data_IF_761229424514
#
_entry.id   IF_761229424514
#
_cell.length_a   1.000
_cell.length_b   1.000
_cell.length_c   1.000
_cell.angle_alpha   90.00
_cell.angle_beta   90.00
_cell.angle_gamma   90.00
#
_symmetry.space_group_name_H-M   'P 1'
#
loop_
_entity.id
_entity.type
_entity.pdbx_description
1 polymer ?
#
# COMPACT_ATOMS: atom_id res chain seq x y z
N UNK A 1 -36.52 -30.41 -2.22
CA UNK A 1 -36.67 -29.29 -2.06
C UNK A 1 -36.18 -28.17 -1.66
N UNK A 2 -35.59 -28.17 -0.21
CA UNK A 2 -34.58 -27.07 0.57
C UNK A 2 -33.36 -26.78 0.15
N UNK A 3 -32.97 -27.73 -0.37
CA UNK A 3 -31.44 -27.25 -0.89
C UNK A 3 -31.79 -25.99 -2.28
N UNK A 4 -32.69 -26.57 -3.13
CA UNK A 4 -33.25 -25.52 -4.47
C UNK A 4 -33.39 -24.01 -4.02
N UNK A 5 -34.13 -23.82 -2.96
CA UNK A 5 -34.96 -23.08 -2.71
C UNK A 5 -33.57 -21.83 -2.25
N UNK A 6 -32.29 -22.45 -1.11
CA UNK A 6 -31.33 -21.51 -0.83
C UNK A 6 -31.01 -20.98 -2.07
N UNK A 7 -30.14 -21.87 -3.25
CA UNK A 7 -30.01 -21.23 -4.35
C UNK A 7 -30.77 -20.06 -5.36
N UNK A 8 -31.81 -20.30 -5.45
CA UNK A 8 -32.69 -19.29 -5.85
C UNK A 8 -32.78 -17.78 -5.49
N UNK A 9 -32.73 -18.06 -4.12
CA UNK A 9 -32.85 -16.49 -3.42
C UNK A 9 -31.36 -16.09 -3.61
N UNK A 10 -30.17 -16.91 -3.43
CA UNK A 10 -28.91 -15.95 -3.90
C UNK A 10 -28.88 -15.37 -4.80
N UNK A 11 -29.56 -15.78 -6.07
CA UNK A 11 -29.62 -15.60 -7.64
C UNK A 11 -30.74 -14.16 -7.35
N UNK A 12 -31.39 -14.38 -6.36
CA UNK A 12 -32.42 -12.83 -6.55
C UNK A 12 -31.60 -11.78 -5.94
N UNK A 13 -30.91 -12.00 -4.83
CA UNK A 13 -30.26 -10.84 -4.18
C UNK A 13 -28.91 -10.07 -5.20
N UNK A 14 -28.59 -11.22 -5.93
CA UNK A 14 -27.54 -10.74 -6.36
C UNK A 14 -27.81 -9.32 -7.57
N UNK A 15 -26.48 -8.51 -7.31
CA UNK A 15 -26.15 -7.21 -7.89
C UNK A 15 -26.27 -7.99 -9.51
N UNK A 16 -26.78 -7.33 -10.65
CA UNK A 16 -26.25 -7.79 -11.70
C UNK A 16 -25.56 -6.65 -12.76
N UNK A 17 -24.70 -7.10 -13.65
CA UNK A 17 -23.77 -7.22 -14.37
C UNK A 17 -24.56 -6.00 -15.11
N UNK A 18 -24.06 -4.81 -16.25
CA UNK A 18 -24.28 -3.93 -17.32
C UNK A 18 -25.22 -4.85 -18.29
N UNK A 19 -24.66 -6.07 -18.41
CA UNK A 19 -25.09 -7.06 -19.39
C UNK A 19 -26.62 -7.59 -18.87
N UNK A 20 -26.84 -7.49 -17.74
CA UNK A 20 -28.29 -8.07 -16.94
C UNK A 20 -27.82 -9.19 -16.33
N UNK A 21 -26.96 -9.69 -16.37
CA UNK A 21 -26.73 -11.44 -15.71
C UNK A 21 -25.84 -11.36 -14.21
N UNK A 22 -26.58 -12.02 -13.37
CA UNK A 22 -26.27 -12.03 -12.18
C UNK A 22 -24.62 -11.85 -11.43
N UNK A 23 -24.18 -10.72 -10.90
CA UNK A 23 -22.64 -10.50 -10.36
C UNK A 23 -21.96 -10.99 -9.67
N UNK A 24 -20.86 -11.93 -10.09
CA UNK A 24 -19.86 -12.81 -8.98
C UNK A 24 -19.11 -11.68 -8.51
N UNK A 25 -19.13 -10.64 -8.80
CA UNK A 25 -17.60 -9.96 -8.42
C UNK A 25 -17.69 -10.17 -6.88
N UNK A 26 -15.98 -9.79 -6.47
CA UNK A 26 -15.68 -10.30 -5.10
C UNK A 26 -16.94 -9.78 -4.00
N UNK A 27 -16.67 -8.35 -4.29
CA UNK A 27 -17.79 -7.43 -3.38
C UNK A 27 -19.70 -8.10 -3.00
N UNK A 28 -19.80 -8.27 -4.47
CA UNK A 28 -21.16 -9.10 -4.11
C UNK A 28 -20.81 -9.76 -3.68
N UNK A 29 -20.13 -10.80 -4.36
CA UNK A 29 -20.12 -12.10 -2.93
C UNK A 29 -19.88 -11.97 -1.67
N UNK A 30 -18.61 -11.31 -1.13
CA UNK A 30 -18.48 -10.82 -0.09
C UNK A 30 -19.72 -10.68 0.78
N UNK A 31 -20.83 -9.57 0.16
CA UNK A 31 -22.21 -9.29 0.39
C UNK A 31 -23.07 -9.87 1.00
N UNK A 32 -23.30 -11.45 0.38
CA UNK A 32 -23.62 -12.29 0.34
C UNK A 32 -23.42 -13.60 1.32
N UNK A 33 -21.83 -13.95 1.63
CA UNK A 33 -21.51 -14.72 1.97
C UNK A 33 -21.71 -14.34 3.68
N UNK A 34 -21.87 -13.13 4.26
CA UNK A 34 -22.39 -12.59 5.53
C UNK A 34 -24.07 -13.75 5.92
N UNK A 35 -25.03 -13.98 4.77
CA UNK A 35 -25.97 -14.01 4.87
C UNK A 35 -26.23 -16.18 4.36
N UNK A 36 -25.05 -16.69 3.18
CA UNK A 36 -25.47 -17.82 2.73
C UNK A 36 -23.96 -18.19 2.12
N UNK A 37 -23.95 -19.74 2.92
CA UNK A 37 -22.62 -20.10 3.18
C UNK A 37 -22.07 -20.46 1.32
N UNK A 38 -22.66 -20.85 0.14
CA UNK A 38 -21.90 -20.92 -0.95
C UNK A 38 -21.39 -19.74 -1.89
N UNK A 39 -21.49 -18.49 -1.65
CA UNK A 39 -20.67 -17.24 -1.44
C UNK A 39 -19.41 -17.40 -0.56
N UNK A 40 -19.55 -17.37 0.73
CA UNK A 40 -17.91 -18.03 1.50
C UNK A 40 -17.64 -18.95 0.39
N UNK A 41 -18.12 -19.69 0.04
CA UNK A 41 -17.12 -21.27 -0.71
C UNK A 41 -16.65 -20.80 -1.99
N UNK A 42 -17.51 -20.14 -2.40
CA UNK A 42 -16.67 -19.71 -3.91
C UNK A 42 -15.62 -18.83 -3.66
N UNK A 43 -15.51 -17.65 -2.32
CA UNK A 43 -14.66 -16.73 -2.59
C UNK A 43 -13.10 -17.55 -2.22
N UNK A 44 -13.57 -18.74 -1.05
CA UNK A 44 -12.10 -19.28 -0.88
C UNK A 44 -12.05 -20.04 -1.65
N UNK A 45 -12.79 -21.19 -2.55
CA UNK A 45 -12.20 -21.24 -3.92
C UNK A 45 -11.39 -20.45 -5.23
N UNK A 46 -12.16 -19.48 -5.13
CA UNK A 46 -11.37 -18.32 -5.94
C UNK A 46 -9.92 -17.77 -5.26
N UNK A 47 -10.04 -17.90 -4.30
CA UNK A 47 -8.34 -17.58 -3.12
C UNK A 47 -7.84 -18.46 -3.57
N UNK A 48 -8.21 -19.60 -3.21
CA UNK A 48 -6.80 -21.13 -3.58
C UNK A 48 -6.74 -21.45 -4.59
N UNK A 49 -7.37 -21.10 -6.00
CA UNK A 49 -7.77 -21.22 -7.43
C UNK A 49 -6.68 -20.43 -8.02
N UNK A 50 -6.65 -18.73 -7.48
CA UNK A 50 -5.67 -17.42 -7.60
C UNK A 50 -4.44 -18.08 -7.44
N UNK A 51 -4.24 -18.55 -6.11
CA UNK A 51 -2.65 -19.12 -5.09
C UNK A 51 -1.93 -19.41 -6.39
N UNK A 52 -2.93 -21.26 -6.52
CA UNK A 52 -2.45 -22.37 -7.60
C UNK A 52 -2.20 -21.68 -8.77
N UNK A 53 -3.03 -21.09 -9.31
CA UNK A 53 -2.69 -20.74 -10.23
C UNK A 53 -1.28 -19.98 -10.89
N UNK A 54 -1.48 -19.07 -10.24
CA UNK A 54 -0.30 -17.79 -10.12
C UNK A 54 0.55 -18.35 -9.70
N UNK A 55 1.11 -18.93 -8.68
CA UNK A 55 2.12 -19.15 -7.83
C UNK A 55 2.82 -20.37 -7.79
N UNK A 56 1.91 -21.21 -7.37
CA UNK A 56 2.46 -22.86 -6.90
C UNK A 56 2.61 -23.35 -8.46
N UNK A 57 1.90 -22.69 -9.43
CA UNK A 57 1.85 -23.76 -10.41
C UNK A 57 2.94 -23.32 -11.42
N UNK A 58 2.94 -21.85 -11.72
CA UNK A 58 3.72 -21.04 -12.19
C UNK A 58 5.14 -20.76 -12.08
N UNK A 59 5.46 -20.45 -10.83
CA UNK A 59 6.85 -20.23 -10.20
C UNK A 59 8.07 -20.84 -10.44
N UNK A 60 7.73 -22.42 -10.36
CA UNK A 60 8.86 -23.39 -10.65
C UNK A 60 8.72 -23.53 -11.83
N UNK A 61 8.28 -23.26 -13.21
CA UNK A 61 8.07 -23.19 -14.35
C UNK A 61 8.74 -22.13 -15.07
N UNK A 62 9.10 -21.11 -14.33
CA UNK A 62 10.01 -19.84 -14.72
C UNK A 62 10.88 -19.44 -13.88
N UNK A 63 11.48 -20.43 -13.08
CA UNK A 63 13.02 -20.80 -12.66
C UNK A 63 14.17 -20.64 -13.97
N UNK A 64 14.90 -19.83 -13.94
CA UNK A 64 15.76 -20.10 -15.29
C UNK A 64 16.68 -21.11 -14.91
N UNK A 65 17.08 -21.81 -16.15
CA UNK A 65 18.17 -23.33 -15.63
C UNK A 65 19.74 -22.26 -16.07
N UNK A 66 19.81 -21.42 -16.28
CA UNK A 66 21.38 -20.98 -15.94
C UNK A 66 21.65 -20.34 -14.64
N UNK A 67 20.83 -19.86 -14.15
CA UNK A 67 20.86 -19.21 -12.52
C UNK A 67 19.98 -19.62 -11.77
N UNK A 68 19.36 -20.78 -11.49
CA UNK A 68 18.55 -21.43 -10.81
C UNK A 68 18.12 -20.79 -9.95
N UNK A 69 17.52 -19.22 -10.59
CA UNK A 69 16.49 -18.22 -9.87
C UNK A 69 15.62 -17.33 -10.43
N UNK A 70 14.18 -17.63 -9.65
CA UNK A 70 13.06 -16.73 -10.61
C UNK A 70 13.73 -15.03 -10.66
N UNK A 71 13.10 -14.38 -11.89
CA UNK A 71 13.91 -13.29 -12.13
C UNK A 71 12.05 -12.37 -13.07
N UNK A 72 11.79 -11.40 -12.61
CA UNK A 72 10.90 -11.18 -12.90
C UNK A 72 11.80 -9.61 -13.74
N UNK A 73 11.05 -8.67 -14.51
CA UNK A 73 10.96 -7.67 -14.98
C UNK A 73 10.12 -6.29 -14.46
N UNK A 74 11.29 -5.75 -14.31
CA UNK A 74 10.63 -3.90 -13.65
C UNK A 74 10.46 -3.40 -15.01
N UNK A 75 9.55 -2.62 -15.03
CA UNK A 75 8.88 -1.68 -15.89
C UNK A 75 8.78 -0.38 -15.41
N UNK A 76 9.69 0.49 -15.56
CA UNK A 76 9.83 1.86 -14.87
C UNK A 76 8.52 3.38 -15.68
N UNK A 77 8.30 2.67 -16.75
CA UNK A 77 6.79 3.64 -17.20
C UNK A 77 5.75 3.14 -17.87
N UNK A 78 5.11 2.32 -16.78
CA UNK A 78 3.87 1.63 -17.15
C UNK A 78 2.76 2.24 -15.75
N UNK A 79 3.05 2.65 -14.78
CA UNK A 79 2.29 3.37 -13.48
C UNK A 79 2.21 4.57 -13.67
N UNK A 80 0.64 5.14 -13.37
CA UNK A 80 1.07 7.13 -13.72
C UNK A 80 1.40 7.58 -12.70
N UNK A 81 1.99 6.89 -11.41
CA UNK A 81 2.72 7.66 -10.04
C UNK A 81 3.96 7.58 -9.99
N UNK A 82 4.07 6.96 -11.47
CA UNK A 82 6.18 6.51 -11.26
C UNK A 82 6.47 5.50 -10.72
N UNK A 83 5.78 4.79 -9.41
CA UNK A 83 5.96 3.43 -8.98
C UNK A 83 6.74 2.52 -10.15
N UNK A 84 7.43 1.53 -9.50
CA UNK A 84 7.93 0.39 -10.32
C UNK A 84 6.58 -0.56 -10.79
N UNK A 85 6.25 -1.35 -12.07
CA UNK A 85 5.57 -2.56 -11.87
C UNK A 85 6.40 -3.89 -12.35
N UNK A 86 6.06 -4.75 -11.81
CA UNK A 86 6.66 -6.14 -11.81
C UNK A 86 5.38 -6.88 -13.00
N UNK A 87 6.60 -7.67 -13.89
CA UNK A 87 5.83 -8.55 -14.53
C UNK A 87 6.87 -9.54 -15.32
N UNK A 88 6.04 -10.91 -15.26
CA UNK A 88 6.79 -12.37 -15.68
C UNK A 88 8.40 -12.72 -14.96
N UNK A 89 7.63 -12.85 -13.21
CA UNK A 89 6.25 -13.16 -12.61
C UNK A 89 6.20 -11.69 -12.20
N UNK A 90 5.02 -11.17 -11.54
CA UNK A 90 5.22 -9.97 -10.87
C UNK A 90 5.01 -10.84 -9.42
N UNK A 91 6.04 -9.99 -9.24
CA UNK A 91 6.20 -10.11 -7.42
C UNK A 91 6.14 -9.45 -6.56
N UNK A 92 5.35 -8.10 -7.09
CA UNK A 92 4.85 -7.15 -6.45
C UNK A 92 3.85 -7.69 -5.54
N UNK A 93 2.66 -8.68 -6.05
CA UNK A 93 1.95 -8.95 -5.74
C UNK A 93 1.57 -10.50 -4.87
N UNK A 94 2.59 -10.92 -4.23
CA UNK A 94 2.78 -12.08 -3.77
C UNK A 94 1.66 -11.86 -2.30
N UNK A 95 1.02 -12.73 -2.22
CA UNK A 95 0.15 -11.91 -0.52
C UNK A 95 1.03 -12.31 0.36
N UNK A 96 0.80 -11.59 1.68
CA UNK A 96 1.60 -11.59 2.79
C UNK A 96 0.37 -11.84 3.91
N UNK A 97 -0.91 -10.97 3.49
CA UNK A 97 -2.00 -11.30 4.75
C UNK A 97 -2.48 -12.70 5.27
N UNK A 98 -2.47 -13.49 4.29
CA UNK A 98 -2.99 -15.06 4.74
C UNK A 98 -1.88 -15.49 4.95
N UNK A 99 -2.01 -16.96 5.34
CA UNK A 99 -1.43 -18.24 5.78
C UNK A 99 -0.68 -18.41 4.64
N UNK A 100 -1.49 -19.04 4.20
CA UNK A 100 -1.29 -19.40 2.31
C UNK A 100 0.06 -18.62 1.49
N UNK A 101 -0.64 -17.18 1.62
CA UNK A 101 0.13 -16.25 1.03
C UNK A 101 1.50 -15.85 1.56
N UNK A 102 1.86 -16.46 3.11
CA UNK A 102 3.16 -16.23 3.42
C UNK A 102 3.68 -17.68 3.32
N UNK A 103 3.41 -18.41 3.13
CA UNK A 103 3.90 -19.94 2.66
C UNK A 103 4.70 -19.96 1.25
N UNK A 104 3.94 -19.56 0.16
CA UNK A 104 4.93 -18.94 -0.90
C UNK A 104 6.14 -18.02 -0.53
N UNK A 105 5.81 -16.96 0.54
CA UNK A 105 7.12 -16.32 0.59
C UNK A 105 8.00 -16.92 1.30
N UNK A 106 7.99 -17.92 2.15
CA UNK A 106 8.46 -18.99 2.27
C UNK A 106 9.18 -19.83 1.65
N UNK A 107 8.83 -19.90 0.59
CA UNK A 107 9.40 -20.46 -0.65
C UNK A 107 10.78 -19.74 -1.68
N UNK A 108 11.19 -18.32 -1.50
CA UNK A 108 11.47 -17.83 -1.37
C UNK A 108 12.83 -17.65 -0.48
N UNK A 109 14.16 -17.98 -0.87
CA UNK A 109 15.22 -18.25 -0.22
C UNK A 109 16.23 -17.36 -0.78
N UNK A 110 17.45 -17.00 -0.17
CA UNK A 110 18.69 -16.25 -0.26
C UNK A 110 19.81 -17.48 -1.38
N UNK A 111 20.81 -16.53 -1.84
CA UNK A 111 21.84 -17.52 -1.87
C UNK A 111 22.53 -18.48 -0.83
N UNK A 112 23.23 -19.62 -1.30
CA UNK A 112 23.85 -20.30 -0.18
C UNK A 112 24.76 -19.68 0.66
N UNK A 113 25.16 -19.71 2.01
CA UNK A 113 25.69 -18.53 2.81
C UNK A 113 25.05 -17.08 2.74
N UNK A 114 24.22 -17.07 2.32
CA UNK A 114 23.44 -15.19 2.74
C UNK A 114 22.61 -15.19 3.56
N UNK A 115 21.63 -14.37 3.83
CA UNK A 115 20.57 -13.85 4.25
C UNK A 115 19.83 -12.40 3.21
N UNK A 116 18.25 -12.81 3.40
CA UNK A 116 17.55 -11.46 2.65
C UNK A 116 17.60 -10.74 3.71
N UNK A 117 17.62 -9.48 3.75
CA UNK A 117 17.48 -8.41 4.60
C UNK A 117 16.35 -7.14 3.58
N UNK A 118 15.05 -7.31 4.51
CA UNK A 118 14.06 -6.23 3.67
C UNK A 118 14.42 -5.17 4.64
N UNK A 119 14.23 -4.13 3.88
CA UNK A 119 14.09 -2.91 4.61
C UNK A 119 13.08 -2.15 3.92
N UNK A 120 11.72 -1.76 4.94
CA UNK A 120 10.62 -1.07 4.72
C UNK A 120 10.73 0.39 5.05
N UNK A 121 9.92 1.57 4.52
CA UNK A 121 9.91 2.77 4.92
C UNK A 121 8.63 2.47 5.61
N UNK A 122 8.58 3.21 6.93
CA UNK A 122 7.31 3.50 7.75
C UNK A 122 6.45 4.72 7.66
N UNK A 123 5.61 4.06 7.23
CA UNK A 123 4.65 5.17 6.77
C UNK A 123 4.78 6.63 5.96
N UNK A 124 5.90 5.93 4.56
CA UNK A 124 6.34 7.09 3.56
C UNK A 124 5.48 8.32 3.32
N UNK A 125 3.83 7.54 3.06
CA UNK A 125 3.15 8.34 2.15
C UNK A 125 2.79 9.47 3.02
N UNK A 126 1.77 9.42 4.75
CA UNK A 126 1.92 9.94 5.60
C UNK A 126 2.80 10.92 5.79
N UNK A 127 4.26 10.61 5.56
CA UNK A 127 5.36 11.70 6.39
C UNK A 127 5.41 12.43 5.01
N UNK A 128 5.06 12.27 3.71
CA UNK A 128 5.25 12.90 2.18
C UNK A 128 3.92 13.47 2.75
N UNK A 129 2.58 13.50 3.09
CA UNK A 129 1.68 13.72 3.40
C UNK A 129 1.79 15.33 4.31
N UNK A 130 2.57 15.25 5.45
CA UNK A 130 3.14 16.07 6.63
C UNK A 130 4.06 17.27 5.82
N UNK A 131 4.75 16.51 5.56
CA UNK A 131 5.66 17.68 4.59
C UNK A 131 4.92 18.50 3.67
N UNK A 132 4.26 17.76 2.56
CA UNK A 132 3.87 18.71 1.29
C UNK A 132 2.51 19.93 2.00
N UNK A 133 1.86 19.38 2.71
CA UNK A 133 0.51 19.96 3.73
C UNK A 133 1.38 21.41 4.53
N UNK A 134 2.61 20.94 5.28
CA UNK A 134 2.87 21.53 6.13
C UNK A 134 1.88 21.71 7.54
N UNK A 135 1.29 20.32 7.82
CA UNK A 135 0.00 20.66 9.15
C UNK A 135 0.86 20.54 10.01
N UNK A 136 0.96 21.41 10.80
CA UNK A 136 1.68 21.20 12.10
C UNK A 136 1.58 20.49 13.16
N UNK A 137 -0.19 19.47 13.16
CA UNK A 137 0.04 18.40 13.88
C UNK A 137 0.53 17.19 13.70
N UNK A 138 0.53 16.95 12.43
CA UNK A 138 1.07 15.80 11.63
C UNK A 138 3.10 16.11 11.60
N UNK A 139 3.14 16.69 11.68
CA UNK A 139 4.56 17.69 11.70
C UNK A 139 5.13 17.02 12.70
N UNK A 140 4.35 17.66 14.15
CA UNK A 140 4.52 17.21 15.60
C UNK A 140 5.13 16.10 15.67
N UNK A 141 3.88 15.16 15.43
CA UNK A 141 3.44 14.17 15.88
C UNK A 141 4.70 12.63 15.03
N UNK A 142 5.24 13.51 13.87
CA UNK A 142 6.09 12.61 13.17
C UNK A 142 7.97 12.65 13.79
N UNK A 143 7.69 14.17 14.61
CA UNK A 143 8.89 14.85 14.94
C UNK A 143 9.15 13.89 16.21
N UNK A 144 8.87 14.14 17.12
CA UNK A 144 7.81 13.25 18.43
C UNK A 144 8.20 11.86 18.39
N UNK A 145 8.29 11.61 17.49
CA UNK A 145 7.98 9.69 17.28
C UNK A 145 6.75 8.91 17.81
N UNK A 146 5.52 10.04 17.57
CA UNK A 146 4.08 9.02 17.97
C UNK A 146 3.94 8.26 17.43
N UNK A 147 3.00 7.29 17.34
CA UNK A 147 2.12 6.79 16.38
C UNK A 147 1.05 7.48 15.78
N UNK A 148 1.47 7.91 14.55
CA UNK A 148 0.57 8.87 13.96
C UNK A 148 -0.96 8.12 13.82
N UNK A 149 -1.12 6.74 13.68
CA UNK A 149 -2.58 6.38 14.03
C UNK A 149 -3.39 6.15 15.23
N UNK A 150 -2.12 5.67 15.92
CA UNK A 150 -2.59 6.23 17.57
C UNK A 150 -3.38 7.99 17.97
N UNK A 151 -2.29 8.49 17.60
CA UNK A 151 -2.52 10.02 17.93
C UNK A 151 -3.97 10.51 17.04
N UNK A 152 -3.89 9.86 15.43
CA UNK A 152 -5.34 10.22 14.93
C UNK A 152 -6.42 9.03 15.67
N UNK A 153 -6.46 8.20 16.36
CA UNK A 153 -7.56 7.89 16.76
C UNK A 153 -7.69 8.68 18.14
N UNK A 154 -6.85 9.12 19.05
CA UNK A 154 -7.23 9.36 20.19
C UNK A 154 -8.21 11.00 19.83
N UNK A 155 -7.42 12.04 18.78
CA UNK A 155 -8.29 12.84 18.31
C UNK A 155 -9.31 12.80 17.50
N UNK A 156 -9.33 11.68 16.61
CA UNK A 156 -11.06 11.66 16.06
C UNK A 156 -12.00 10.67 16.87
N UNK A 157 -11.99 9.98 17.63
CA UNK A 157 -12.55 9.74 18.82
C UNK A 157 -12.72 9.86 20.07
N UNK A 158 -12.40 11.18 20.39
CA UNK A 158 -11.86 11.70 21.68
C UNK A 158 -12.25 10.54 23.17
N UNK A 159 -10.91 9.98 23.03
CA UNK A 159 -10.19 9.06 23.76
C UNK A 159 -8.55 9.64 24.08
N UNK A 160 -8.45 8.97 25.53
CA UNK A 160 -7.33 9.31 25.73
C UNK A 160 -5.98 8.03 24.93
N UNK A 161 -5.01 9.07 24.86
CA UNK A 161 -3.79 8.23 24.05
C UNK A 161 -3.72 6.77 24.49
N UNK A 162 -3.61 6.75 25.83
CA UNK A 162 -3.67 5.54 26.14
C UNK A 162 -4.69 3.91 26.51
N UNK A 163 -5.67 4.44 25.90
CA UNK A 163 -7.22 4.02 25.74
C UNK A 163 -7.49 3.90 24.27
N UNK A 164 -6.41 3.99 23.43
CA UNK A 164 -6.87 3.74 22.27
C UNK A 164 -6.74 2.09 22.23
N UNK A 165 -7.55 1.40 21.38
CA UNK A 165 -7.69 0.05 21.49
C UNK A 165 -7.19 0.04 20.02
N UNK A 166 -6.90 -1.32 19.33
CA UNK A 166 -6.22 -1.92 18.41
C UNK A 166 -6.88 -1.71 16.84
N UNK A 167 -8.53 -1.62 17.61
CA UNK A 167 -9.46 -1.69 16.17
C UNK A 167 -10.36 0.19 16.48
N UNK A 168 -9.69 1.08 17.36
CA UNK A 168 -10.20 2.05 17.10
C UNK A 168 -8.45 2.64 16.14
N UNK A 169 -7.45 2.38 16.61
CA UNK A 169 -6.11 2.29 15.57
C UNK A 169 -6.27 2.19 14.56
N UNK A 170 -6.83 0.73 14.03
CA UNK A 170 -7.03 0.18 12.59
C UNK A 170 -8.11 1.52 11.86
N UNK A 171 -8.81 1.43 12.66
CA UNK A 171 -10.14 2.68 11.97
C UNK A 171 -9.49 4.06 12.16
N UNK A 172 -8.72 4.45 12.88
CA UNK A 172 -8.09 5.88 12.28
C UNK A 172 -7.12 5.76 10.95
N UNK A 173 -6.56 4.64 10.60
CA UNK A 173 -5.46 4.51 9.93
C UNK A 173 -6.33 4.54 8.83
N UNK A 174 -7.50 3.35 8.41
CA UNK A 174 -8.04 3.59 7.44
C UNK A 174 -8.70 4.95 7.26
N UNK A 175 -8.83 5.83 8.31
CA UNK A 175 -9.01 7.50 7.69
C UNK A 175 -7.97 7.93 7.48
N UNK A 176 -6.52 8.10 8.00
CA UNK A 176 -5.62 8.84 7.49
C UNK A 176 -5.62 8.79 6.13
N UNK A 177 -4.96 7.00 5.76
CA UNK A 177 -5.03 6.80 4.11
C UNK A 177 -6.08 6.91 3.26
N UNK A 178 -7.55 6.53 3.51
CA UNK A 178 -8.09 6.69 3.14
C UNK A 178 -8.62 8.27 2.52
N UNK A 179 -8.07 9.01 3.20
CA UNK A 179 -8.21 10.51 2.98
C UNK A 179 -7.14 10.88 2.32
N UNK A 180 -5.94 10.71 2.07
CA UNK A 180 -4.55 10.63 1.19
C UNK A 180 -5.27 10.25 -0.28
N UNK A 181 -6.28 9.31 0.05
CA UNK A 181 -6.55 8.70 -1.66
C UNK A 181 -7.84 9.10 -1.64
N UNK A 182 -8.17 10.15 -1.31
CA UNK A 182 -9.11 11.15 -1.35
C UNK A 182 -10.54 10.17 -1.33
N UNK A 183 -10.89 9.07 -0.47
CA UNK A 183 -12.27 8.27 -0.28
C UNK A 183 -13.43 9.69 0.26
N UNK A 184 -14.32 9.71 -0.24
CA UNK A 184 -15.35 9.71 -0.24
C UNK A 184 -16.55 9.07 1.41
N UNK A 185 -17.20 10.09 2.30
CA UNK A 185 -17.86 9.45 3.16
C UNK A 185 -18.70 8.32 3.02
N UNK A 186 -19.08 7.97 1.74
CA UNK A 186 -19.77 6.61 1.38
C UNK A 186 -19.00 5.46 1.68
N UNK A 187 -17.29 5.57 0.62
CA UNK A 187 -16.29 5.24 0.74
C UNK A 187 -16.16 4.48 2.04
N UNK A 188 -15.49 5.65 2.67
CA UNK A 188 -15.26 5.54 4.31
C UNK A 188 -16.41 4.38 5.22
N UNK A 189 -17.67 5.10 5.09
CA UNK A 189 -18.13 4.22 5.81
C UNK A 189 -18.74 3.10 5.55
N UNK A 190 -18.61 2.42 4.20
CA UNK A 190 -18.38 1.10 3.80
C UNK A 190 -17.38 0.47 4.10
N UNK A 191 -15.83 1.08 4.53
CA UNK A 191 -15.06 0.58 4.84
C UNK A 191 -14.74 0.36 6.12
N UNK A 192 -15.59 0.98 7.35
CA UNK A 192 -15.51 1.03 8.30
C UNK A 192 -16.45 -0.15 9.31
N UNK A 193 -17.57 -0.01 7.70
CA UNK A 193 -18.77 -0.79 8.62
C UNK A 193 -19.62 -0.31 8.80
N UNK A 194 -19.47 1.55 9.23
CA UNK A 194 -20.77 2.92 9.44
C UNK A 194 -21.42 3.30 8.55
N UNK A 195 -22.53 4.38 9.15
CA UNK A 195 -23.16 4.86 8.27
C UNK A 195 -22.64 5.91 7.33
N UNK A 196 -22.75 6.05 7.02
CA UNK A 196 -21.98 7.89 5.72
C UNK A 196 -22.23 9.13 6.10
N UNK A 197 -23.26 9.21 7.27
CA UNK A 197 -23.18 10.28 8.20
C UNK A 197 -22.53 10.04 9.21
N UNK A 198 -22.13 8.96 10.03
CA UNK A 198 -20.67 8.85 10.76
C UNK A 198 -19.29 8.91 10.99
N UNK A 199 -19.18 8.77 9.42
CA UNK A 199 -17.95 8.65 8.52
C UNK A 199 -17.98 9.76 8.01
N UNK A 200 -18.95 10.74 7.54
CA UNK A 200 -18.76 12.17 7.17
C UNK A 200 -18.55 13.14 8.73
N UNK A 201 -18.47 12.80 9.99
CA UNK A 201 -18.45 13.33 10.95
C UNK A 201 -16.85 13.20 11.27
N UNK A 202 -16.47 11.80 11.21
CA UNK A 202 -15.02 11.36 11.43
C UNK A 202 -13.93 12.27 10.62
N UNK A 203 -14.37 12.23 9.44
CA UNK A 203 -13.83 13.35 8.39
C UNK A 203 -13.71 14.40 8.73
N UNK A 204 -15.08 15.19 8.75
CA UNK A 204 -14.96 16.74 9.60
C UNK A 204 -14.09 16.71 11.27
N UNK A 205 -14.26 15.85 11.60
CA UNK A 205 -13.26 16.09 13.00
C UNK A 205 -11.83 16.06 12.78
N UNK A 206 -11.27 14.81 11.80
CA UNK A 206 -9.83 14.72 11.05
C UNK A 206 -9.89 16.12 10.31
N UNK A 207 -10.28 16.74 9.19
CA UNK A 207 -10.12 18.28 9.13
C UNK A 207 -9.65 19.15 9.83
N UNK A 208 -10.62 19.16 10.94
CA UNK A 208 -9.96 20.06 12.18
C UNK A 208 -9.25 20.11 13.12
N UNK A 209 -8.76 18.72 12.89
CA UNK A 209 -7.31 18.87 13.74
C UNK A 209 -6.24 18.95 13.20
N UNK A 210 -6.35 18.45 11.76
CA UNK A 210 -6.03 19.18 10.20
C UNK A 210 -5.80 19.68 9.25
N UNK A 211 -5.70 21.15 9.58
CA UNK A 211 -6.88 21.89 8.49
C UNK A 211 -5.99 22.10 7.40
N UNK A 212 -4.66 22.01 7.32
CA UNK A 212 -3.80 22.14 6.48
C UNK A 212 -3.73 21.04 5.37
N UNK A 213 -4.23 19.78 6.09
CA UNK A 213 -4.18 18.53 4.88
C UNK A 213 -5.35 19.06 4.19
N UNK A 214 -6.54 19.49 4.62
CA UNK A 214 -7.59 19.92 4.29
C UNK A 214 -7.27 21.26 2.57
N UNK A 215 -6.73 22.22 3.35
CA UNK A 215 -5.80 23.11 2.28
C UNK A 215 -5.15 22.98 1.50
N UNK A 216 -4.23 21.95 1.54
CA UNK A 216 -3.06 21.69 0.63
C UNK A 216 -3.88 20.11 -0.66
N UNK A 217 -5.48 20.05 -0.02
CA UNK A 217 -6.15 18.74 -0.82
C UNK A 217 -6.70 20.06 -1.78
N UNK A 218 -7.31 20.93 -1.46
CA UNK A 218 -8.08 22.16 -1.99
C UNK A 218 -7.38 22.59 -2.88
N UNK A 219 -5.92 23.32 -2.40
CA UNK A 219 -5.38 23.98 -3.42
C UNK A 219 -4.23 22.98 -4.46
N UNK A 220 -4.26 21.77 -4.57
CA UNK A 220 -4.17 20.80 -5.58
C UNK A 220 -5.01 20.55 -6.17
N UNK A 221 -6.14 20.22 -5.50
CA UNK A 221 -7.22 20.57 -6.92
C UNK A 221 -7.39 21.45 -7.72
N UNK A 222 -7.55 22.33 -7.38
CA UNK A 222 -7.35 23.90 -8.03
C UNK A 222 -6.06 24.14 -8.95
N UNK A 223 -5.16 23.90 -8.69
CA UNK A 223 -3.65 23.87 -8.93
C UNK A 223 -3.77 22.83 -10.24
N UNK A 224 -4.82 21.28 -10.50
CA UNK A 224 -5.00 20.61 -11.28
C UNK A 224 -6.01 21.43 -12.56
N UNK A 225 -7.04 21.80 -11.88
CA UNK A 225 -7.66 22.34 -12.81
C UNK A 225 -7.62 23.68 -13.66
N UNK A 226 -6.48 24.23 -13.12
CA UNK A 226 -5.80 25.58 -14.21
C UNK A 226 -4.69 24.65 -14.64
N UNK A 227 -4.05 23.75 -14.27
CA UNK A 227 -2.76 23.74 -15.29
C UNK A 227 -3.37 22.44 -16.16
N UNK A 228 -3.79 21.55 -15.42
CA UNK A 228 -4.27 20.30 -16.40
C UNK A 228 -3.18 19.02 -16.22
N UNK A 229 -2.60 19.26 -15.16
CA UNK A 229 -1.56 17.94 -14.10
C UNK A 229 -1.29 18.63 -12.73
N UNK A 230 -0.58 17.84 -12.09
CA UNK A 230 -0.11 17.89 -10.22
C UNK A 230 1.08 17.34 -10.66
N UNK A 231 2.44 17.99 -10.01
CA UNK A 231 3.83 17.44 -9.66
C UNK A 231 3.84 17.10 -8.22
N UNK A 232 5.00 15.60 -8.91
CA UNK A 232 5.76 15.26 -6.87
C UNK A 232 6.74 16.56 -6.61
N UNK A 233 7.49 15.99 -5.67
CA UNK A 233 8.49 17.45 -4.82
C UNK A 233 9.80 16.90 -6.04
N UNK A 234 9.69 16.04 -6.57
CA UNK A 234 10.75 16.22 -7.42
C UNK A 234 10.21 16.16 -9.13
N UNK A 235 9.57 16.96 -9.49
CA UNK A 235 8.87 17.46 -10.36
C UNK A 235 8.14 16.81 -11.64
N UNK A 236 7.75 15.53 -11.35
CA UNK A 236 7.57 14.55 -12.06
C UNK A 236 6.10 14.95 -12.11
N UNK A 237 5.22 15.00 -13.32
CA UNK A 237 4.14 15.55 -13.68
C UNK A 237 3.23 14.12 -14.12
N UNK A 238 1.73 14.18 -13.52
CA UNK A 238 0.42 13.94 -13.69
C UNK A 238 -0.54 14.57 -14.49
N UNK A 239 -0.85 14.42 -15.95
CA UNK A 239 -1.70 14.67 -16.40
C UNK A 239 -3.07 14.51 -16.20
N UNK A 240 -3.95 14.97 -16.05
CA UNK A 240 -5.42 14.60 -15.62
C UNK A 240 -6.57 15.21 -16.16
N UNK A 241 -6.19 14.91 -17.46
CA UNK A 241 -7.19 15.06 -18.65
C UNK A 241 -8.91 15.24 -18.51
N UNK A 242 -9.39 14.32 -17.46
CA UNK A 242 -11.03 14.25 -17.10
C UNK A 242 -10.87 15.68 -15.81
N UNK A 243 -9.92 16.45 -15.25
CA UNK A 243 -9.97 17.28 -13.92
C UNK A 243 -10.79 18.35 -14.17
N UNK A 244 -11.51 18.57 -15.61
CA UNK A 244 -12.39 19.68 -15.82
C UNK A 244 -13.85 19.06 -16.70
N UNK A 245 -13.88 17.67 -16.38
CA UNK A 245 -14.48 16.82 -17.50
C UNK A 245 -16.30 17.20 -16.46
N UNK A 246 -16.86 17.75 -17.71
CA UNK A 246 -18.69 18.42 -17.09
C UNK A 246 -19.46 16.53 -16.75
N UNK A 247 -18.63 15.63 -17.11
CA UNK A 247 -19.25 14.10 -16.15
C UNK A 247 -18.52 14.46 -14.53
N UNK A 248 -19.43 14.64 -13.70
CA UNK A 248 -19.08 14.31 -12.48
C UNK A 248 -18.73 12.94 -11.81
N UNK A 249 -18.57 11.61 -12.32
CA UNK A 249 -17.67 11.15 -12.16
C UNK A 249 -16.31 10.98 -12.66
N UNK A 250 -16.15 10.99 -13.57
CA UNK A 250 -14.85 11.06 -14.57
C UNK A 250 -14.47 12.03 -13.69
N UNK A 251 -14.63 13.68 -13.51
CA UNK A 251 -14.30 14.83 -12.59
C UNK A 251 -13.78 13.89 -11.11
N UNK A 252 -14.53 13.57 -10.27
CA UNK A 252 -14.36 12.76 -9.17
C UNK A 252 -13.14 12.17 -8.92
N UNK A 253 -13.22 11.13 -10.25
CA UNK A 253 -12.17 10.50 -10.03
C UNK A 253 -10.82 11.28 -10.49
N UNK A 254 -11.10 12.34 -10.86
CA UNK A 254 -9.07 12.84 -11.57
C UNK A 254 -9.07 13.59 -10.51
N UNK A 255 -10.00 14.37 -9.64
CA UNK A 255 -10.03 14.84 -8.35
C UNK A 255 -9.34 14.01 -7.08
N UNK A 256 -9.50 12.95 -7.32
CA UNK A 256 -9.09 11.67 -5.81
C UNK A 256 -7.73 11.38 -7.09
N UNK A 257 -7.18 11.27 -7.95
CA UNK A 257 -5.90 11.26 -8.60
C UNK A 257 -4.86 12.29 -8.39
N UNK A 258 -5.43 13.96 -8.19
CA UNK A 258 -4.78 14.88 -8.07
C UNK A 258 -4.36 15.09 -6.84
N UNK A 259 -5.30 14.60 -6.07
CA UNK A 259 -4.53 14.30 -4.27
C UNK A 259 -3.80 13.25 -4.14
N UNK A 260 -3.88 12.21 -4.80
CA UNK A 260 -3.08 11.29 -4.63
C UNK A 260 -1.67 11.65 -5.18
N UNK A 261 -1.52 11.59 -6.53
CA UNK A 261 -0.79 11.22 -7.14
C UNK A 261 0.70 12.41 -6.46
N UNK A 262 0.41 13.56 -6.43
CA UNK A 262 1.78 14.19 -5.77
C UNK A 262 2.64 13.13 -4.68
N UNK A 263 1.56 12.90 -3.74
CA UNK A 263 2.18 11.74 -2.42
C UNK A 263 2.66 10.40 -2.66
N UNK A 264 1.95 10.02 -3.62
CA UNK A 264 2.21 8.34 -3.81
C UNK A 264 3.59 8.77 -5.00
N UNK A 265 3.48 9.34 -6.26
CA UNK A 265 4.56 9.42 -6.89
C UNK A 265 5.96 10.15 -6.31
N UNK A 266 5.66 11.01 -4.78
CA UNK A 266 6.76 11.76 -4.74
C UNK A 266 7.67 10.23 -3.44
N UNK A 267 6.55 9.06 -2.72
CA UNK A 267 7.07 8.48 -2.46
C UNK A 267 7.93 7.02 -3.77
N UNK A 268 7.16 7.17 -4.54
CA UNK A 268 8.17 6.35 -5.69
C UNK A 268 9.36 7.04 -6.13
N UNK A 269 9.40 8.65 -6.26
CA UNK A 269 10.42 9.03 -6.43
C UNK A 269 11.70 9.01 -5.41
N UNK A 270 11.24 8.75 -4.04
CA UNK A 270 12.47 8.89 -2.72
C UNK A 270 12.60 7.33 -3.03
N UNK A 271 11.81 6.19 -3.51
CA UNK A 271 11.80 5.05 -3.02
C UNK A 271 13.32 4.63 -4.20
N UNK A 272 13.16 5.43 -5.40
CA UNK A 272 14.06 4.86 -6.60
C UNK A 272 15.62 5.91 -6.46
N UNK A 273 15.28 6.87 -5.72
CA UNK A 273 16.66 7.63 -5.37
C UNK A 273 17.01 6.57 -3.70
N UNK A 274 16.41 5.81 -3.06
CA UNK A 274 17.31 5.33 -2.28
C UNK A 274 17.67 3.95 -2.73
N UNK A 275 17.35 3.27 -3.75
CA UNK A 275 17.79 2.37 -4.65
C UNK A 275 18.87 2.61 -5.52
N UNK A 276 19.28 3.90 -6.09
CA UNK A 276 20.29 4.42 -6.88
C UNK A 276 21.32 4.32 -5.56
N UNK A 277 21.35 4.87 -4.32
CA UNK A 277 22.02 5.47 -3.06
C UNK A 277 22.58 3.91 -2.63
N UNK A 278 21.75 3.09 -2.50
CA UNK A 278 22.11 1.65 -2.07
C UNK A 278 23.35 1.19 -3.02
N UNK A 279 22.67 0.88 -4.73
CA UNK A 279 23.44 0.52 -5.37
C UNK A 279 25.25 0.90 -5.74
N UNK A 280 24.99 2.63 -5.57
CA UNK A 280 26.32 3.31 -5.32
C UNK A 280 26.93 2.56 -4.00
N UNK A 281 26.43 2.62 -2.74
CA UNK A 281 26.91 2.41 -1.80
C UNK A 281 27.38 0.83 -1.99
N UNK A 282 26.68 -0.09 -2.14
CA UNK A 282 27.13 -1.71 -2.66
C UNK A 282 28.72 -1.47 -3.22
N UNK A 283 28.91 -0.68 -4.81
CA UNK A 283 29.05 -0.86 -5.74
C UNK A 283 31.07 0.08 -4.51
N UNK A 284 30.57 1.15 -3.98
CA UNK A 284 31.77 1.63 -3.67
C UNK A 284 32.36 0.69 -2.29
N UNK A 285 32.01 0.49 -1.75
CA UNK A 285 32.06 -0.67 -0.43
C UNK A 285 32.56 -1.74 -1.11
N UNK A 286 32.85 -2.39 -2.58
CA UNK A 286 32.46 -3.84 -3.07
C UNK A 286 32.32 -4.88 -2.56
N UNK A 287 31.07 -4.44 -2.00
CA UNK A 287 30.45 -5.86 -1.25
C UNK A 287 29.81 -6.65 -2.38
N UNK A 288 29.54 -8.29 -1.91
CA UNK A 288 29.14 -8.82 -2.89
C UNK A 288 27.57 -9.10 -2.94
N UNK A 289 27.05 -8.10 -1.57
CA UNK A 289 25.38 -8.47 -1.51
C UNK A 289 24.58 -7.51 -3.01
N UNK A 290 23.29 -7.83 -2.75
CA UNK A 290 22.63 -7.65 -4.02
C UNK A 290 21.33 -7.08 -4.06
N UNK A 291 21.06 -6.08 -4.28
CA UNK A 291 19.67 -5.78 -4.21
C UNK A 291 18.83 -6.57 -5.19
N UNK A 292 17.90 -7.10 -5.05
CA UNK A 292 17.47 -8.08 -5.80
C UNK A 292 15.65 -7.87 -5.98
N UNK A 293 14.97 -6.88 -5.53
CA UNK A 293 13.60 -7.07 -5.59
C UNK A 293 13.25 -5.41 -4.88
N UNK A 294 12.27 -4.89 -5.63
CA UNK A 294 11.58 -3.63 -5.25
C UNK A 294 10.36 -4.01 -4.71
N UNK A 295 9.07 -3.86 -3.82
CA UNK A 295 7.86 -4.19 -3.99
C UNK A 295 7.44 -3.02 -2.53
N UNK A 296 6.50 -2.56 -3.30
CA UNK A 296 5.67 -0.67 -2.92
C UNK A 296 6.77 0.25 -2.38
N UNK A 297 6.79 0.15 -0.78
CA UNK A 297 7.95 0.70 -0.04
C UNK A 297 8.97 -0.08 0.21
N UNK A 298 9.12 -1.35 -0.03
CA UNK A 298 10.34 -2.48 0.63
C UNK A 298 11.24 -2.61 -0.39
N UNK A 299 12.42 -2.67 0.36
CA UNK A 299 13.58 -3.15 -0.72
C UNK A 299 14.47 -4.54 -0.27
N UNK A 300 14.54 -5.52 -1.18
CA UNK A 300 15.15 -6.60 -0.55
C UNK A 300 16.60 -7.03 -1.18
N UNK A 301 17.08 -7.30 -0.32
CA UNK A 301 18.67 -7.55 -0.40
C UNK A 301 18.92 -9.51 -0.16
N UNK A 302 19.84 -9.45 -0.90
CA UNK A 302 20.50 -10.70 -1.08
C UNK A 302 21.52 -10.45 -0.10
N UNK A 303 22.16 -10.47 0.96
CA UNK A 303 23.43 -10.49 1.80
C UNK A 303 24.61 -11.90 2.19
N UNK A 304 25.36 -11.48 1.87
CA UNK A 304 26.39 -12.39 2.81
C UNK A 304 26.59 -12.80 4.07
N UNK A 305 26.55 -13.78 4.88
CA UNK A 305 26.16 -13.34 6.35
C UNK A 305 27.16 -12.33 7.55
N UNK A 306 28.54 -12.60 6.61
CA UNK A 306 29.71 -11.95 7.36
C UNK A 306 29.33 -10.22 6.71
N UNK A 307 28.61 -9.81 6.13
CA UNK A 307 28.20 -8.64 5.41
C UNK A 307 27.10 -7.72 6.51
N UNK A 308 26.31 -8.43 6.75
CA UNK A 308 24.74 -8.35 7.30
C UNK A 308 24.98 -6.99 8.09
N UNK A 309 25.84 -6.44 8.83
CA UNK A 309 25.67 -5.53 9.85
C UNK A 309 26.22 -4.50 9.08
N UNK A 310 27.13 -4.50 7.86
CA UNK A 310 27.45 -3.33 6.87
C UNK A 310 26.31 -3.03 6.08
N UNK A 311 25.69 -3.82 5.36
CA UNK A 311 24.38 -3.84 4.83
C UNK A 311 23.59 -3.42 5.53
N UNK A 312 22.97 -3.65 6.59
CA UNK A 312 22.71 -3.01 7.02
C UNK A 312 22.48 -1.13 7.91
N UNK A 313 23.71 -0.76 7.67
CA UNK A 313 23.87 0.27 7.92
C UNK A 313 24.03 1.13 6.54
N UNK A 314 24.29 0.67 5.55
CA UNK A 314 24.08 1.20 4.04
C UNK A 314 22.79 1.66 3.68
N UNK A 315 22.24 0.34 3.72
CA UNK A 315 20.20 0.79 3.73
C UNK A 315 19.35 1.08 4.15
N UNK A 316 20.45 1.56 5.38
CA UNK A 316 19.74 2.82 6.72
C UNK A 316 20.08 4.41 6.06
N UNK A 317 21.04 4.35 5.56
CA UNK A 317 21.79 5.90 5.01
C UNK A 317 21.44 5.65 3.61
N UNK A 318 21.25 5.00 3.37
CA UNK A 318 21.07 4.42 1.38
C UNK A 318 19.11 5.73 1.41
N UNK A 319 17.98 4.74 2.72
CA UNK A 319 16.45 5.06 2.24
C UNK A 319 16.35 6.11 3.57
N UNK A 320 17.10 6.48 4.52
CA UNK A 320 16.69 7.48 5.22
C UNK A 320 17.52 9.37 4.61
N UNK A 321 18.91 8.70 4.03
CA UNK A 321 19.12 10.39 3.15
C UNK A 321 18.14 10.31 2.02
N UNK A 322 17.29 9.75 1.53
CA UNK A 322 16.97 9.27 0.32
C UNK A 322 16.46 10.87 -0.42
N UNK A 323 15.69 11.58 0.59
CA UNK A 323 15.19 13.09 0.94
C UNK A 323 15.03 13.49 2.09
N UNK A 324 14.99 15.16 1.49
CA UNK A 324 15.32 16.04 2.59
C UNK A 324 13.27 16.14 3.04
N UNK A 325 13.16 15.88 4.08
CA UNK A 325 11.59 16.07 4.33
C UNK A 325 11.49 17.35 5.45
N UNK A 326 10.43 17.85 6.09
CA UNK A 326 10.45 18.71 7.78
C UNK A 326 10.05 17.49 8.61
N UNK A 327 9.76 15.94 8.40
CA UNK A 327 9.94 15.11 9.27
C UNK A 327 10.76 14.13 8.66
N UNK A 328 11.51 13.17 9.73
CA UNK A 328 12.72 11.93 8.93
C UNK A 328 11.84 10.84 8.21
N UNK A 329 12.39 11.02 7.40
CA UNK A 329 12.26 8.98 7.31
C UNK A 329 12.63 7.75 7.95
N UNK A 330 11.79 7.07 8.21
CA UNK A 330 12.22 6.03 8.92
C UNK A 330 11.82 4.29 7.82
N UNK A 331 12.67 4.14 8.59
CA UNK A 331 12.68 2.34 7.93
C UNK A 331 12.71 1.14 8.97
N UNK A 332 11.77 0.14 8.82
CA UNK A 332 11.77 -1.57 9.45
C UNK A 332 12.66 -2.02 9.06
N UNK A 333 13.49 -2.63 9.54
CA UNK A 333 14.69 -3.83 9.30
C UNK A 333 14.19 -5.18 9.16
N UNK A 334 14.44 -5.74 8.57
CA UNK A 334 13.63 -7.70 9.12
C UNK A 334 15.21 -8.52 8.38
N UNK A 335 15.48 -9.49 9.33
CA UNK A 335 16.54 -10.55 8.29
C UNK A 335 16.18 -11.91 8.50
N UNK A 336 16.01 -12.77 7.51
CA UNK A 336 15.53 -13.90 7.21
C UNK A 336 16.16 -15.37 6.24
N UNK A 337 15.83 -16.13 6.79
CA UNK A 337 16.36 -16.73 6.04
C UNK A 337 15.52 -17.43 4.61
N UNK A 338 14.57 -16.97 4.47
CA UNK A 338 13.40 -16.92 3.48
C UNK A 338 12.72 -15.26 3.69
N UNK A 339 12.22 -15.31 2.50
CA UNK A 339 11.35 -13.29 2.86
C UNK A 339 10.30 -13.57 3.67
N UNK A 340 9.65 -14.53 3.84
CA UNK A 340 8.54 -14.50 4.83
C UNK A 340 9.24 -13.97 6.48
N UNK A 341 10.09 -14.76 6.75
CA UNK A 341 10.87 -14.28 7.85
C UNK A 341 11.65 -12.88 7.83
N UNK A 342 12.13 -12.91 6.76
CA UNK A 342 12.80 -11.09 6.28
C UNK A 342 11.49 -10.17 6.40
N UNK A 343 10.20 -10.69 6.26
CA UNK A 343 9.27 -9.40 6.24
C UNK A 343 9.02 -8.95 7.36
N UNK A 344 8.65 -7.87 7.73
CA UNK A 344 8.20 -7.31 9.34
C UNK A 344 6.79 -6.93 9.27
N UNK A 345 6.37 -8.52 8.94
CA UNK A 345 4.53 -8.50 9.52
C UNK A 345 4.13 -8.43 10.77
N UNK A 346 4.96 -8.33 11.71
CA UNK A 346 4.82 -7.96 13.43
C UNK A 346 4.55 -6.83 13.89
N UNK A 347 5.10 -5.60 13.48
CA UNK A 347 5.03 -4.09 13.36
C UNK A 347 4.02 -3.87 13.02
N UNK A 348 2.67 -3.18 13.53
CA UNK A 348 1.67 -2.66 13.98
C UNK A 348 1.01 -2.18 12.35
N UNK A 349 2.11 -2.07 11.57
CA UNK A 349 1.25 -1.65 9.96
C UNK A 349 0.78 -2.22 8.84
N UNK A 350 1.67 -3.70 8.81
CA UNK A 350 1.68 -4.41 8.01
C UNK A 350 0.18 -4.80 7.28
N UNK A 351 -1.34 -4.57 8.13
CA UNK A 351 -2.39 -4.82 8.35
C UNK A 351 -3.10 -4.09 7.11
N UNK A 352 -2.29 -3.20 6.23
CA UNK A 352 -2.91 -2.58 5.55
C UNK A 352 -3.07 -2.06 4.19
N UNK A 353 -2.26 -2.65 3.85
CA UNK A 353 -1.99 -2.52 1.51
C UNK A 353 -2.97 -3.36 1.14
N UNK A 354 -4.44 -2.91 1.73
CA UNK A 354 -5.33 -3.69 0.93
C UNK A 354 -6.77 -2.54 0.45
N UNK A 355 -6.12 -1.47 -0.24
CA UNK A 355 -6.97 -0.61 -0.89
C UNK A 355 -6.07 -0.46 -2.29
N UNK A 356 -6.63 -1.20 -2.89
CA UNK A 356 -6.23 -1.47 -4.38
C UNK A 356 -7.39 -1.93 -5.24
#
# INVERSE_FOLDING_TARGET
KSRSRGLGDVYKRQKKTPGGQPSTDEKVLAELAEEYELPKVLLEHRTLSKLKSTYTDKLPNQVSQSTGKVHTSFHQAVTTTGRLSSSDPNLQNIPIRTEDGRRIRQAFEPSKGNKFISADYSQIELRVMAHMSKDAGLLQAFQEGEDVHSKTASEVFDVGIKDVTSDLRRNAKAINFGLIYGISAFGLGKQLGISRNLAAEYMAMYFEKYPDVKKYMELTKEFASQNGYVETLFGRRLYLRDINATNAMRRQASERAAINAPVQGTAADIMKIAMINMHKAIKKEKSEAKLILQVHDELILDTPKDEIDKIVSLITDSMMGAANLDVPLEIDIGIGDNWDQACLLYTSDAADDGVG
#
